data_IF_024198289390
#
_entry.id   IF_024198289390
#
_cell.length_a   1.000
_cell.length_b   1.000
_cell.length_c   1.000
_cell.angle_alpha   90.00
_cell.angle_beta   90.00
_cell.angle_gamma   90.00
#
_symmetry.space_group_name_H-M   'P 1'
#
loop_
_entity.id
_entity.type
_entity.pdbx_description
1 polymer ?
#
# COMPACT_ATOMS: atom_id res chain seq x y z
N UNK A 1 0.92 -38.03 -23.08
CA UNK A 1 1.20 -36.30 -22.95
C UNK A 1 1.31 -36.36 -21.28
N UNK A 2 -0.19 -36.17 -20.98
CA UNK A 2 0.37 -35.46 -19.92
C UNK A 2 1.37 -35.13 -18.87
N UNK A 3 1.73 -36.18 -18.49
CA UNK A 3 2.62 -37.05 -18.12
C UNK A 3 4.30 -36.12 -18.57
N UNK A 4 4.03 -36.01 -19.81
CA UNK A 4 5.26 -35.44 -20.33
C UNK A 4 5.46 -33.92 -20.17
N UNK A 5 4.07 -33.01 -20.19
CA UNK A 5 4.36 -31.71 -19.55
C UNK A 5 4.65 -31.46 -18.29
N UNK A 6 3.66 -32.99 -17.31
CA UNK A 6 4.14 -32.29 -15.91
C UNK A 6 5.88 -32.70 -15.75
N UNK A 7 6.27 -33.52 -16.17
CA UNK A 7 7.86 -33.32 -16.23
C UNK A 7 8.52 -32.70 -16.60
N UNK A 8 8.11 -31.64 -17.62
CA UNK A 8 8.38 -30.38 -18.20
C UNK A 8 8.14 -29.24 -17.06
N UNK A 9 7.35 -29.23 -16.39
CA UNK A 9 7.11 -28.19 -15.22
C UNK A 9 8.19 -28.45 -13.81
N UNK A 10 7.92 -29.78 -13.98
CA UNK A 10 8.61 -29.93 -12.66
C UNK A 10 10.43 -30.05 -12.34
N UNK A 11 10.90 -30.01 -14.24
CA UNK A 11 12.01 -30.47 -14.01
C UNK A 11 12.40 -28.53 -14.01
N UNK A 12 11.64 -28.18 -14.56
CA UNK A 12 11.76 -26.45 -14.26
C UNK A 12 11.43 -25.70 -13.09
N UNK A 13 10.39 -26.04 -12.52
CA UNK A 13 10.48 -25.20 -11.33
C UNK A 13 10.56 -26.37 -10.05
N UNK A 14 10.69 -27.19 -10.00
CA UNK A 14 11.28 -28.29 -8.99
C UNK A 14 12.76 -27.76 -8.30
N UNK A 15 13.21 -27.72 -8.91
CA UNK A 15 14.83 -26.86 -8.28
C UNK A 15 14.80 -25.70 -7.62
N UNK A 16 14.24 -25.14 -8.41
CA UNK A 16 13.90 -23.60 -7.51
C UNK A 16 13.03 -23.40 -6.34
N UNK A 17 11.90 -24.78 -6.49
CA UNK A 17 10.97 -24.70 -5.19
C UNK A 17 11.67 -25.48 -3.74
N UNK A 18 12.46 -26.42 -4.53
CA UNK A 18 13.63 -27.30 -3.40
C UNK A 18 14.55 -25.84 -2.60
N UNK A 19 14.71 -25.00 -3.52
CA UNK A 19 15.84 -23.94 -2.88
C UNK A 19 14.94 -22.94 -2.31
N UNK A 20 14.06 -22.50 -2.21
CA UNK A 20 13.16 -21.79 -1.64
C UNK A 20 12.57 -22.30 -0.69
N UNK A 21 12.14 -23.56 -0.61
CA UNK A 21 11.71 -23.99 0.69
C UNK A 21 13.18 -24.42 1.93
N UNK A 22 14.32 -24.59 0.86
CA UNK A 22 15.44 -24.91 2.32
C UNK A 22 15.75 -23.27 2.74
N UNK A 23 15.97 -22.04 1.96
CA UNK A 23 16.38 -20.82 2.44
C UNK A 23 14.88 -20.12 3.87
N UNK A 24 13.33 -20.83 3.21
CA UNK A 24 12.39 -20.23 4.23
C UNK A 24 12.70 -20.46 5.47
N UNK A 25 12.97 -21.86 5.39
CA UNK A 25 13.35 -22.61 6.98
C UNK A 25 14.84 -22.40 7.66
N UNK A 26 15.75 -21.32 7.17
CA UNK A 26 17.03 -20.61 7.48
C UNK A 26 16.70 -19.22 8.01
N UNK A 27 15.49 -19.18 7.88
CA UNK A 27 14.61 -17.37 7.56
C UNK A 27 15.80 -16.61 9.74
N UNK A 28 16.12 -15.72 9.54
CA UNK A 28 16.74 -15.21 10.78
C UNK A 28 15.89 -13.78 10.59
N UNK A 29 15.86 -13.13 11.62
CA UNK A 29 15.29 -11.96 11.71
C UNK A 29 16.37 -10.50 11.92
N UNK A 30 17.38 -11.38 12.30
CA UNK A 30 18.73 -9.99 12.51
C UNK A 30 18.42 -9.37 11.31
N UNK A 31 19.07 -9.94 10.29
CA UNK A 31 19.06 -8.71 9.18
C UNK A 31 18.07 -8.29 8.57
N UNK A 32 16.57 -8.74 9.57
CA UNK A 32 15.17 -7.36 8.98
C UNK A 32 15.03 -6.30 10.02
N UNK A 33 15.85 -6.96 11.63
CA UNK A 33 15.76 -5.98 12.67
C UNK A 33 16.88 -4.70 12.26
N UNK A 34 18.24 -4.97 12.01
CA UNK A 34 19.75 -4.56 11.28
C UNK A 34 18.69 -3.60 10.35
N UNK A 35 18.20 -4.13 9.44
CA UNK A 35 17.61 -3.06 8.53
C UNK A 35 16.55 -1.66 8.98
N UNK A 36 16.13 -2.10 10.08
CA UNK A 36 14.79 -1.17 10.92
C UNK A 36 15.44 -0.59 11.61
N UNK A 37 16.79 -0.53 12.06
CA UNK A 37 17.81 0.12 13.03
C UNK A 37 18.00 -0.44 13.83
N UNK A 38 17.90 -1.56 14.28
CA UNK A 38 17.21 -2.08 15.73
C UNK A 38 18.48 -3.84 15.54
N UNK A 39 19.79 -3.58 15.99
CA UNK A 39 20.68 -3.81 16.15
C UNK A 39 20.59 -5.42 16.98
N UNK A 40 20.81 -6.35 16.40
CA UNK A 40 20.48 -7.63 16.74
C UNK A 40 22.07 -8.41 17.32
N UNK A 41 22.36 -9.02 18.07
CA UNK A 41 23.47 -9.82 18.21
C UNK A 41 23.14 -11.56 17.92
N UNK A 42 22.07 -11.93 17.89
CA UNK A 42 21.09 -12.91 18.29
C UNK A 42 20.78 -13.56 16.92
N UNK A 43 20.81 -15.36 16.67
CA UNK A 43 20.60 -15.66 15.79
C UNK A 43 19.03 -16.01 15.99
N UNK A 44 18.18 -15.20 15.46
CA UNK A 44 16.67 -15.39 15.40
C UNK A 44 16.00 -16.33 14.83
N UNK A 45 16.06 -17.16 14.58
CA UNK A 45 14.97 -18.32 13.51
C UNK A 45 13.53 -17.54 13.76
N UNK A 46 12.77 -17.62 12.99
CA UNK A 46 11.53 -17.46 12.52
C UNK A 46 11.14 -19.05 12.68
N UNK A 47 10.19 -19.40 13.48
CA UNK A 47 9.45 -20.17 13.80
C UNK A 47 8.23 -19.98 13.29
N UNK A 48 6.98 -21.22 13.11
CA UNK A 48 6.02 -20.97 12.74
C UNK A 48 4.99 -20.30 13.78
N UNK A 49 5.19 -20.53 14.97
CA UNK A 49 4.68 -20.40 16.14
C UNK A 49 4.93 -18.95 16.94
N UNK A 50 6.30 -18.36 16.39
CA UNK A 50 6.79 -17.30 16.88
C UNK A 50 6.36 -16.04 15.63
N UNK A 51 6.10 -16.50 14.66
CA UNK A 51 6.13 -15.74 13.49
C UNK A 51 4.29 -15.23 13.62
N UNK A 52 3.58 -16.32 14.21
CA UNK A 52 1.75 -16.48 14.72
C UNK A 52 1.73 -15.34 15.61
N UNK A 53 3.24 -15.04 17.00
CA UNK A 53 3.17 -13.62 17.87
C UNK A 53 3.65 -12.70 17.22
N UNK A 54 4.63 -12.20 16.21
CA UNK A 54 4.72 -11.49 14.91
C UNK A 54 3.86 -10.81 14.38
N UNK A 55 3.11 -11.76 13.68
CA UNK A 55 1.80 -11.33 13.07
C UNK A 55 -0.03 -11.19 14.09
N UNK A 56 0.07 -11.38 15.13
CA UNK A 56 -0.70 -11.31 15.74
C UNK A 56 -1.38 -10.00 15.89
N UNK A 57 -2.53 -9.56 15.13
CA UNK A 57 -3.22 -8.52 15.56
C UNK A 57 -3.63 -8.25 16.96
N UNK A 58 -3.26 -7.09 17.23
CA UNK A 58 -3.37 -6.52 18.44
C UNK A 58 -5.16 -6.15 18.32
N UNK A 59 -5.67 -6.35 19.72
CA UNK A 59 -7.03 -6.28 20.48
C UNK A 59 -6.76 -4.94 21.10
N UNK A 60 -7.97 -4.26 21.08
CA UNK A 60 -7.98 -2.96 21.80
C UNK A 60 -8.00 -2.91 22.87
N UNK A 61 -7.79 -2.57 24.19
CA UNK A 61 -8.01 -3.50 25.82
C UNK A 61 -9.80 -2.55 26.16
N UNK A 62 -10.07 -3.63 27.29
CA UNK A 62 -11.36 -3.49 27.70
C UNK A 62 -11.78 -1.54 27.80
N UNK A 63 -12.74 -0.94 27.44
CA UNK A 63 -12.60 0.43 28.26
C UNK A 63 -11.71 1.47 27.01
N UNK A 64 -10.41 0.95 26.25
CA UNK A 64 -9.99 1.68 25.17
C UNK A 64 -10.69 2.55 24.32
N UNK A 65 -10.43 3.72 23.80
CA UNK A 65 -11.43 3.84 22.54
C UNK A 65 -9.64 4.84 21.63
N UNK A 66 -10.09 4.57 20.51
CA UNK A 66 -9.37 5.00 19.51
C UNK A 66 -9.24 6.44 19.18
N UNK A 67 -8.11 7.09 19.45
CA UNK A 67 -7.88 8.47 19.00
C UNK A 67 -7.86 8.66 17.47
N UNK A 68 -8.64 9.21 16.52
CA UNK A 68 -8.80 9.69 15.67
C UNK A 68 -8.18 11.00 15.26
N UNK A 69 -7.87 11.47 16.24
CA UNK A 69 -6.40 12.87 15.74
C UNK A 69 -5.82 12.98 15.87
N UNK A 70 -4.85 12.72 14.78
CA UNK A 70 -3.60 12.90 14.68
C UNK A 70 -2.45 14.09 14.63
N UNK A 71 -1.81 14.29 15.28
CA UNK A 71 -1.38 15.72 15.82
C UNK A 71 -0.06 16.03 14.48
N UNK A 72 0.15 14.93 13.54
CA UNK A 72 0.89 14.46 12.54
C UNK A 72 0.60 14.26 11.21
N UNK A 73 -0.90 14.59 11.33
CA UNK A 73 -1.89 14.30 10.14
C UNK A 73 -1.61 15.95 9.07
N UNK A 74 -1.12 15.46 8.16
CA UNK A 74 -0.60 16.76 7.19
C UNK A 74 -2.46 16.70 6.66
N UNK A 75 -2.16 18.03 6.84
CA UNK A 75 -3.72 18.59 6.44
C UNK A 75 -4.10 18.57 4.75
N UNK A 76 -4.90 17.94 4.42
CA UNK A 76 -5.08 17.91 3.06
C UNK A 76 -5.76 19.30 3.06
N UNK A 77 -4.73 19.75 1.78
CA UNK A 77 -5.57 21.34 1.13
C UNK A 77 -6.96 20.81 0.57
N UNK A 78 -7.46 21.15 1.30
CA UNK A 78 -9.16 21.39 0.36
C UNK A 78 -9.24 21.99 -1.15
N UNK A 79 -9.40 21.04 -2.05
CA UNK A 79 -9.41 21.02 -3.63
C UNK A 79 -10.88 22.32 -4.25
N UNK A 80 -11.73 22.58 -3.35
CA UNK A 80 -13.37 22.96 -3.17
C UNK A 80 -13.04 24.60 -3.34
N UNK A 81 -11.63 25.46 -2.95
CA UNK A 81 -11.60 26.69 -3.39
C UNK A 81 -11.24 26.82 -5.04
N UNK A 82 -10.03 26.17 -5.12
CA UNK A 82 -9.39 26.04 -6.59
C UNK A 82 -10.66 25.82 -7.71
N UNK A 83 -11.76 24.65 -7.09
CA UNK A 83 -13.06 24.02 -8.36
C UNK A 83 -14.15 26.02 -8.19
N UNK A 84 -13.73 26.30 -7.12
CA UNK A 84 -14.91 27.29 -7.16
C UNK A 84 -14.67 28.52 -7.98
N UNK A 85 -13.10 28.76 -7.87
CA UNK A 85 -12.41 29.46 -8.40
C UNK A 85 -11.96 29.57 -10.18
N UNK A 86 -12.26 28.11 -10.28
CA UNK A 86 -12.32 27.65 -12.18
C UNK A 86 -13.65 27.94 -12.37
N UNK A 87 -14.48 28.00 -11.50
CA UNK A 87 -15.87 28.11 -11.82
C UNK A 87 -16.31 28.81 -12.25
N UNK A 88 -16.12 30.36 -11.03
CA UNK A 88 -16.17 31.40 -11.41
C UNK A 88 -15.28 31.99 -12.72
N UNK A 89 -14.01 31.58 -13.37
CA UNK A 89 -14.21 32.59 -14.19
C UNK A 89 -14.50 31.58 -15.39
N UNK A 90 -15.26 30.31 -15.05
CA UNK A 90 -15.78 29.93 -16.41
C UNK A 90 -16.74 30.61 -16.65
N UNK A 91 -17.66 31.09 -15.82
CA UNK A 91 -18.46 31.39 -15.69
C UNK A 91 -18.37 33.11 -16.43
N UNK A 92 -17.26 33.68 -16.05
CA UNK A 92 -17.20 35.13 -16.57
C UNK A 92 -16.64 35.05 -18.28
N UNK A 93 -16.13 33.97 -18.41
CA UNK A 93 -15.60 33.79 -19.71
C UNK A 93 -17.02 33.71 -20.67
N UNK A 94 -17.57 32.29 -20.33
CA UNK A 94 -18.98 32.33 -21.17
C UNK A 94 -19.81 33.25 -21.28
N UNK A 95 -20.06 34.10 -19.82
CA UNK A 95 -20.96 35.24 -20.04
C UNK A 95 -20.30 36.56 -21.13
N UNK A 96 -18.98 36.79 -20.99
CA UNK A 96 -17.93 37.68 -22.38
C UNK A 96 -18.45 36.82 -23.63
N UNK A 97 -17.95 35.71 -23.30
CA UNK A 97 -18.30 35.18 -24.92
C UNK A 97 -19.90 35.22 -25.67
N UNK A 98 -20.62 35.31 -24.73
CA UNK A 98 -22.04 35.41 -25.22
C UNK A 98 -22.21 36.68 -25.21
N UNK A 99 -21.92 37.55 -24.56
CA UNK A 99 -21.88 39.01 -25.33
C UNK A 99 -21.83 39.59 -26.28
N UNK A 100 -20.30 38.83 -26.68
CA UNK A 100 -19.64 39.50 -27.98
C UNK A 100 -19.86 38.58 -28.94
N UNK A 101 -21.39 37.53 -28.96
CA UNK A 101 -21.94 37.47 -30.10
C UNK A 101 -21.17 35.80 -30.64
N UNK A 102 -19.92 35.56 -30.25
CA UNK A 102 -19.36 33.87 -30.62
C UNK A 102 -19.79 33.38 -29.78
N UNK A 103 -21.01 33.31 -29.30
CA UNK A 103 -21.79 32.10 -28.71
C UNK A 103 -23.13 32.37 -29.14
N UNK A 104 -23.81 31.68 -29.90
CA UNK A 104 -25.28 31.79 -30.00
C UNK A 104 -25.86 31.05 -29.05
N UNK A 105 -27.17 31.47 -28.19
CA UNK A 105 -27.68 30.79 -27.29
C UNK A 105 -27.47 29.65 -27.63
N UNK A 106 -27.32 28.70 -26.38
CA UNK A 106 -27.16 27.40 -25.72
C UNK A 106 -28.82 27.38 -24.45
N UNK A 107 -29.28 28.86 -24.30
CA UNK A 107 -30.42 28.60 -23.76
C UNK A 107 -31.71 29.39 -24.84
#
# INVERSE_FOLDING_TARGET
MPLALAGVILAISGPAMIIAYLKLRKRNLAPLLDANGWAINAGVIINIQFGRVLTHLADLPIGANINFNDPFQKKQKSILPYILFISLIAGIVVYFLWKMGILKNPF
#
